data_IF_201038707137
#
_entry.id   IF_201038707137
#
_cell.length_a   1.000
_cell.length_b   1.000
_cell.length_c   1.000
_cell.angle_alpha   90.00
_cell.angle_beta   90.00
_cell.angle_gamma   90.00
#
_symmetry.space_group_name_H-M   'P 1'
#
loop_
_entity.id
_entity.type
_entity.pdbx_description
1 polymer ?
#
# COMPACT_ATOMS: atom_id res chain seq x y z
N UNK A 1 8.29 -6.75 -7.70
CA UNK A 1 8.39 -8.97 -7.74
C UNK A 1 7.63 -8.91 -8.87
N UNK A 2 6.54 -8.73 -9.59
CA UNK A 2 5.69 -8.95 -11.07
C UNK A 2 4.94 -10.02 -10.76
N UNK A 3 4.44 -10.31 -9.41
CA UNK A 3 3.21 -11.23 -9.14
C UNK A 3 2.00 -10.98 -10.13
N UNK A 4 1.93 -9.37 -10.04
CA UNK A 4 0.50 -8.78 -10.38
C UNK A 4 1.25 -7.46 -11.44
N UNK A 5 0.47 -7.30 -12.02
CA UNK A 5 0.61 -6.26 -13.37
C UNK A 5 0.38 -5.02 -13.29
N UNK A 6 -0.12 -4.81 -12.35
CA UNK A 6 -0.87 -3.32 -11.92
C UNK A 6 -1.93 -3.41 -10.48
N UNK A 7 -1.43 -2.31 -9.98
CA UNK A 7 -2.22 -1.97 -8.58
C UNK A 7 -3.63 -2.53 -8.24
N UNK A 8 -4.33 -2.15 -9.36
CA UNK A 8 -5.91 -2.76 -9.37
C UNK A 8 -6.13 -3.75 -9.46
N UNK A 9 -5.17 -4.69 -9.68
CA UNK A 9 -4.79 -5.85 -10.19
C UNK A 9 -5.07 -6.75 -8.58
N UNK A 10 -4.06 -6.12 -7.81
CA UNK A 10 -3.75 -6.18 -6.24
C UNK A 10 -5.29 -5.92 -5.77
N UNK A 11 -5.54 -4.89 -5.69
CA UNK A 11 -7.24 -4.54 -4.76
C UNK A 11 -8.29 -5.14 -5.47
N UNK A 12 -8.42 -5.81 -6.73
CA UNK A 12 -9.74 -6.63 -7.17
C UNK A 12 -9.13 -8.29 -6.43
N UNK A 13 -8.26 -8.35 -6.47
CA UNK A 13 -7.53 -10.01 -5.89
C UNK A 13 -7.92 -9.60 -4.36
N UNK A 14 -7.79 -8.89 -3.78
CA UNK A 14 -8.07 -8.93 -2.15
C UNK A 14 -9.68 -8.32 -1.82
N UNK A 15 -9.96 -7.88 -2.74
CA UNK A 15 -11.79 -7.35 -2.54
C UNK A 15 -12.48 -8.67 -2.57
N UNK A 16 -12.02 -9.11 -3.68
CA UNK A 16 -12.80 -10.44 -4.39
C UNK A 16 -12.42 -11.62 -3.80
N UNK A 17 -10.94 -12.22 -3.53
CA UNK A 17 -10.63 -13.33 -2.53
C UNK A 17 -10.78 -13.45 -1.00
N UNK A 18 -10.43 -12.14 -0.60
CA UNK A 18 -10.36 -12.18 0.72
C UNK A 18 -11.32 -11.21 1.93
N UNK A 19 -12.81 -10.89 1.02
CA UNK A 19 -13.80 -9.83 1.34
C UNK A 19 -13.12 -8.12 1.62
N UNK A 20 -12.05 -7.89 1.15
CA UNK A 20 -11.39 -6.62 1.37
C UNK A 20 -12.87 -5.77 1.66
N UNK A 21 -12.60 -4.61 2.02
CA UNK A 21 -13.93 -3.59 2.04
C UNK A 21 -14.08 -2.96 0.77
N UNK A 22 -14.78 -3.08 0.04
CA UNK A 22 -15.19 -2.64 -1.83
C UNK A 22 -14.93 -0.90 -1.60
N UNK A 23 -16.06 -0.42 -0.52
CA UNK A 23 -16.05 0.94 -0.38
C UNK A 23 -15.03 1.94 0.08
N UNK A 24 -13.36 1.04 0.31
CA UNK A 24 -12.26 1.14 0.14
C UNK A 24 -11.35 1.89 -1.16
N UNK A 25 -12.03 1.15 -2.30
CA UNK A 25 -11.03 0.85 -3.16
C UNK A 25 -10.62 -0.60 -3.07
N UNK A 26 -9.52 -0.81 -1.82
CA UNK A 26 -8.89 -1.78 -2.17
C UNK A 26 -7.82 -1.48 -1.49
N UNK A 27 -6.86 -2.56 -1.09
CA UNK A 27 -5.51 -1.99 0.40
C UNK A 27 -4.83 -1.39 -0.46
N UNK A 28 -4.25 -0.97 -1.97
CA UNK A 28 -3.72 0.08 -2.14
C UNK A 28 -4.19 1.16 -2.51
N UNK A 29 -5.14 1.52 -3.12
CA UNK A 29 -6.25 2.56 -3.49
C UNK A 29 -6.20 2.70 -1.91
N UNK A 30 -6.94 2.24 -0.96
CA UNK A 30 -6.85 2.81 0.73
C UNK A 30 -5.43 3.51 0.96
N UNK A 31 -4.43 2.38 0.58
CA UNK A 31 -2.83 2.83 1.04
C UNK A 31 -3.05 4.73 0.75
N UNK A 32 -3.23 4.88 -0.34
CA UNK A 32 -3.30 6.10 -1.39
C UNK A 32 -3.71 7.25 -0.57
N UNK A 33 -5.30 6.82 -0.13
CA UNK A 33 -5.83 7.92 0.48
C UNK A 33 -5.62 8.15 2.21
N UNK A 34 -4.93 7.04 3.01
CA UNK A 34 -4.46 7.20 3.91
C UNK A 34 -2.71 8.41 3.80
N UNK A 35 -2.23 8.14 2.58
CA UNK A 35 -1.48 8.74 2.25
C UNK A 35 0.10 7.97 2.87
N UNK A 36 1.18 7.79 1.80
CA UNK A 36 2.36 6.96 2.24
C UNK A 36 3.38 7.33 3.20
N UNK A 37 3.17 8.79 3.51
CA UNK A 37 3.93 9.32 4.86
C UNK A 37 3.12 8.67 6.03
N UNK A 38 2.15 8.71 6.54
CA UNK A 38 1.49 8.35 7.45
C UNK A 38 1.72 7.23 7.50
N UNK A 39 0.84 6.17 6.54
CA UNK A 39 1.49 5.06 6.58
C UNK A 39 3.31 4.16 7.50
N UNK A 40 3.80 5.17 6.92
CA UNK A 40 5.23 4.84 7.28
C UNK A 40 5.42 5.56 8.31
N UNK A 41 4.95 6.69 8.69
CA UNK A 41 4.92 6.79 10.28
C UNK A 41 4.23 5.57 11.46
N UNK A 42 3.28 5.24 10.93
CA UNK A 42 2.50 4.36 11.36
C UNK A 42 3.60 3.09 11.19
N UNK A 43 4.23 2.67 10.42
CA UNK A 43 4.78 1.46 10.76
C UNK A 43 5.94 1.54 11.22
N UNK A 44 6.85 2.63 10.94
CA UNK A 44 7.86 3.15 12.10
C UNK A 44 7.37 2.89 13.91
N UNK A 45 6.69 2.57 14.06
CA UNK A 45 6.68 1.98 15.50
C UNK A 45 6.47 0.84 15.49
N UNK A 46 6.82 -0.52 14.55
CA UNK A 46 6.25 -1.68 14.38
C UNK A 46 7.75 -2.14 14.25
N UNK A 47 8.25 -1.48 13.35
CA UNK A 47 9.27 -1.77 12.56
C UNK A 47 10.66 -2.88 13.71
N UNK A 48 10.48 -3.17 14.69
CA UNK A 48 11.22 -3.27 15.87
C UNK A 48 10.74 -4.91 15.99
N UNK A 49 9.61 -5.03 15.44
CA UNK A 49 8.71 -6.63 15.30
C UNK A 49 9.21 -7.80 14.61
N UNK A 50 10.27 -7.11 13.23
CA UNK A 50 11.31 -8.04 12.25
C UNK A 50 10.81 -7.52 11.21
N UNK A 51 11.22 -8.37 9.97
CA UNK A 51 11.24 -7.93 8.12
C UNK A 51 10.03 -7.73 8.17
N UNK A 52 9.10 -8.60 8.52
CA UNK A 52 7.39 -8.09 7.88
C UNK A 52 7.21 -6.78 8.40
N UNK A 53 7.09 -6.00 9.05
CA UNK A 53 6.99 -4.87 9.86
C UNK A 53 8.02 -3.51 9.13
N UNK A 54 8.84 -3.85 8.10
CA UNK A 54 9.48 -3.16 7.55
C UNK A 54 8.73 -2.19 6.09
N UNK A 55 8.76 -0.92 6.04
CA UNK A 55 8.41 -0.87 4.62
C UNK A 55 9.43 -1.17 3.60
N UNK A 56 8.66 -1.64 2.59
CA UNK A 56 9.33 -1.88 1.10
C UNK A 56 10.37 -0.48 0.69
N UNK A 57 10.84 -0.66 -0.20
CA UNK A 57 11.76 0.34 -1.22
C UNK A 57 10.96 1.26 -1.89
N UNK A 58 10.37 0.51 -2.27
CA UNK A 58 8.83 1.13 -3.13
C UNK A 58 7.99 2.09 -2.36
N UNK A 59 7.24 1.55 -1.45
CA UNK A 59 7.14 2.22 -0.52
C UNK A 59 7.67 3.61 -0.02
N UNK A 60 8.99 3.63 0.75
CA UNK A 60 9.66 4.70 0.72
C UNK A 60 10.29 5.91 -0.16
N UNK A 61 10.22 4.86 -1.95
CA UNK A 61 10.34 5.96 -3.12
C UNK A 61 9.12 6.69 -3.06
N UNK A 62 7.88 6.26 -3.34
CA UNK A 62 7.07 6.33 -3.71
C UNK A 62 6.64 7.68 -3.06
N UNK A 63 6.87 7.63 -0.95
CA UNK A 63 6.67 8.89 -0.53
C UNK A 63 7.55 9.99 -0.61
N UNK A 64 8.98 9.44 -0.83
CA UNK A 64 10.02 10.51 -1.04
C UNK A 64 9.53 11.30 -2.63
N UNK A 65 8.85 10.71 -3.72
CA UNK A 65 8.53 11.36 -4.74
C UNK A 65 6.80 12.53 -4.38
N UNK A 66 6.37 12.17 -3.03
CA UNK A 66 5.00 12.57 -2.63
C UNK A 66 3.60 12.25 -3.46
N UNK A 67 4.18 10.77 -4.04
CA UNK A 67 3.44 9.30 -5.17
C UNK A 67 2.43 9.00 -4.15
N UNK A 68 1.54 8.21 -4.65
CA UNK A 68 0.75 7.05 -4.41
C UNK A 68 1.21 5.84 -5.21
N UNK A 69 0.28 4.67 -5.18
CA UNK A 69 0.51 3.81 -5.82
C UNK A 69 -0.29 3.75 -7.38
N UNK A 70 -1.42 4.63 -7.15
CA UNK A 70 -1.78 4.90 -8.23
C UNK A 70 -1.36 5.95 -8.77
N UNK A 71 -1.53 6.29 -10.22
CA UNK A 71 -0.86 7.85 -10.73
C UNK A 71 -1.73 8.78 -10.65
N UNK A 72 -2.99 8.39 -10.46
CA UNK A 72 -3.84 9.90 -10.42
C UNK A 72 -4.33 10.20 -9.12
N UNK A 73 -3.44 9.73 -8.15
CA UNK A 73 -4.37 10.12 -6.60
C UNK A 73 -3.79 11.39 -5.92
#
# INVERSE_FOLDING_TARGET
EGIVREPGDVDMGLILGIGFPPFRGGILRWADTVGLPNLLARLKKYEHLGARFQPTEQMRKLAAEGKGFYPDA
#
